data_IF_018011357535
#
_entry.id   IF_018011357535
#
_cell.length_a   1.000
_cell.length_b   1.000
_cell.length_c   1.000
_cell.angle_alpha   90.00
_cell.angle_beta   90.00
_cell.angle_gamma   90.00
#
_symmetry.space_group_name_H-M   'P 1'
#
loop_
_entity.id
_entity.type
_entity.pdbx_description
1 polymer ?
#
# COMPACT_ATOMS: atom_id res chain seq x y z
N UNK A 1 -106.71 15.59 2.07
CA UNK A 1 -105.17 15.74 1.22
C UNK A 1 -103.74 16.63 2.27
N UNK A 2 -103.82 16.19 3.22
CA UNK A 2 -102.80 16.30 4.41
C UNK A 2 -102.41 15.47 5.10
N UNK A 3 -102.52 14.51 4.61
CA UNK A 3 -101.68 13.53 5.88
C UNK A 3 -100.30 12.95 4.71
N UNK A 4 -100.13 13.32 3.61
CA UNK A 4 -99.13 12.89 2.71
C UNK A 4 -97.98 13.93 2.38
N UNK A 5 -98.36 15.04 3.22
CA UNK A 5 -97.17 16.01 3.00
C UNK A 5 -96.66 15.93 4.51
N UNK A 6 -96.95 15.17 5.42
CA UNK A 6 -95.84 14.74 6.78
C UNK A 6 -95.25 13.64 7.04
N UNK A 7 -95.67 12.93 5.96
CA UNK A 7 -94.97 11.48 5.90
C UNK A 7 -93.65 12.04 5.21
N UNK A 8 -93.88 12.95 4.12
CA UNK A 8 -92.75 13.18 3.25
C UNK A 8 -91.54 13.74 3.95
N UNK A 9 -92.03 14.87 4.57
CA UNK A 9 -90.83 15.61 5.75
C UNK A 9 -90.33 14.91 6.61
N UNK A 10 -90.90 13.79 7.49
CA UNK A 10 -90.39 13.36 8.24
C UNK A 10 -89.25 11.97 7.38
N UNK A 11 -89.13 11.33 6.06
CA UNK A 11 -88.31 10.78 5.51
C UNK A 11 -87.15 11.35 4.88
N UNK A 12 -87.32 12.87 4.73
CA UNK A 12 -86.52 14.12 4.82
C UNK A 12 -85.20 14.41 5.54
N UNK A 13 -85.92 14.55 6.87
CA UNK A 13 -84.97 14.63 8.02
C UNK A 13 -84.16 13.28 8.40
N UNK A 14 -84.80 12.17 8.61
CA UNK A 14 -84.51 11.30 8.79
C UNK A 14 -83.07 10.95 7.55
N UNK A 15 -83.43 11.11 6.83
CA UNK A 15 -82.22 10.76 5.97
C UNK A 15 -81.25 12.04 5.84
N UNK A 16 -81.07 13.06 6.30
CA UNK A 16 -80.21 14.32 6.69
C UNK A 16 -79.26 13.89 7.75
N UNK A 17 -80.23 13.10 8.62
CA UNK A 17 -79.80 12.71 9.80
C UNK A 17 -77.96 11.94 9.67
N UNK A 18 -78.20 10.89 8.69
CA UNK A 18 -77.93 9.44 8.64
C UNK A 18 -76.38 9.76 7.56
N UNK A 19 -76.62 10.97 6.34
CA UNK A 19 -75.67 11.25 6.03
C UNK A 19 -74.27 11.77 6.63
N UNK A 20 -75.05 12.74 7.99
CA UNK A 20 -73.99 13.62 7.93
C UNK A 20 -73.30 12.68 9.73
N UNK A 21 -73.90 11.93 10.11
CA UNK A 21 -73.12 10.62 10.66
C UNK A 21 -72.22 9.90 10.65
N UNK A 22 -72.07 9.44 8.98
CA UNK A 22 -71.28 9.02 8.45
C UNK A 22 -69.89 9.99 8.08
N UNK A 23 -69.94 11.19 7.63
CA UNK A 23 -68.99 12.16 6.98
C UNK A 23 -68.24 12.38 8.54
N UNK A 24 -68.78 12.27 9.75
CA UNK A 24 -68.08 12.34 11.18
C UNK A 24 -67.55 11.81 11.76
N UNK A 25 -67.48 10.22 10.94
CA UNK A 25 -66.99 9.14 11.28
C UNK A 25 -66.07 8.66 10.39
N UNK A 26 -65.70 9.41 9.11
CA UNK A 26 -64.50 8.95 8.24
C UNK A 26 -63.48 9.72 8.50
N UNK A 27 -63.67 11.21 8.83
CA UNK A 27 -62.79 11.80 9.55
C UNK A 27 -61.96 11.83 11.13
N UNK A 28 -62.61 10.92 11.45
CA UNK A 28 -61.82 10.76 12.64
C UNK A 28 -60.71 9.47 12.78
N UNK A 29 -60.42 8.69 11.90
CA UNK A 29 -59.70 7.38 11.60
C UNK A 29 -58.42 7.66 10.42
N UNK A 30 -58.36 8.64 10.21
CA UNK A 30 -56.99 9.16 9.10
C UNK A 30 -55.56 9.60 10.23
N UNK A 31 -55.29 8.56 10.95
CA UNK A 31 -54.39 8.69 11.92
C UNK A 31 -52.92 8.14 10.84
N UNK A 32 -52.19 9.59 10.55
CA UNK A 32 -51.26 9.13 9.44
C UNK A 32 -49.81 8.73 10.31
N UNK A 33 -49.59 7.51 10.32
CA UNK A 33 -48.73 7.19 11.19
C UNK A 33 -47.19 7.23 10.39
N UNK A 34 -46.82 8.34 10.56
CA UNK A 34 -45.21 8.89 10.01
C UNK A 34 -44.12 7.83 10.55
N UNK A 35 -44.47 7.11 10.58
CA UNK A 35 -42.87 6.07 10.87
C UNK A 35 -41.82 7.09 10.11
N UNK A 36 -40.76 7.34 10.62
CA UNK A 36 -39.64 7.55 10.20
C UNK A 36 -39.07 6.13 9.91
N UNK A 37 -39.01 5.90 8.44
CA UNK A 37 -38.00 4.86 8.29
C UNK A 37 -36.40 4.79 8.29
N UNK A 38 -35.86 4.10 9.48
CA UNK A 38 -34.61 4.49 9.76
C UNK A 38 -33.74 3.91 8.71
N UNK A 39 -32.49 4.59 8.24
CA UNK A 39 -31.64 3.83 7.16
C UNK A 39 -30.97 3.10 7.76
N UNK A 40 -30.59 2.31 7.02
CA UNK A 40 -30.01 0.94 7.66
C UNK A 40 -28.07 1.25 7.66
N UNK A 41 -27.23 1.22 8.30
CA UNK A 41 -26.26 1.50 7.54
C UNK A 41 -25.62 0.89 6.77
N UNK A 42 -24.51 1.62 6.34
CA UNK A 42 -23.88 1.22 5.09
C UNK A 42 -22.96 -0.15 5.98
N UNK A 43 -22.86 -1.57 5.05
CA UNK A 43 -22.40 -2.43 5.27
C UNK A 43 -20.66 -1.88 5.63
N UNK A 44 -19.87 -2.65 6.75
CA UNK A 44 -18.44 -2.14 6.45
C UNK A 44 -17.71 -2.87 6.00
N UNK A 45 -17.01 -2.06 5.57
CA UNK A 45 -16.03 -1.81 4.22
C UNK A 45 -14.87 -3.67 4.33
N UNK A 46 -15.00 -4.45 3.67
CA UNK A 46 -14.39 -5.69 4.02
C UNK A 46 -12.80 -5.40 3.80
N UNK A 47 -12.24 -5.07 4.91
CA UNK A 47 -10.98 -4.89 4.72
C UNK A 47 -9.48 -6.51 4.84
N UNK A 48 -9.38 -6.51 4.01
CA UNK A 48 -8.27 -7.95 3.44
C UNK A 48 -6.99 -7.54 4.37
N UNK A 49 -6.77 -8.19 5.12
CA UNK A 49 -5.31 -7.73 5.85
C UNK A 49 -3.85 -8.19 4.77
N UNK A 50 -3.23 -6.62 4.60
CA UNK A 50 -1.96 -7.10 3.44
C UNK A 50 -1.08 -7.23 4.66
N UNK A 51 0.33 -7.77 4.84
CA UNK A 51 1.83 -7.83 5.20
C UNK A 51 1.74 -6.45 5.44
N UNK A 52 2.62 -5.63 5.77
CA UNK A 52 3.24 -4.61 5.43
C UNK A 52 5.00 -4.24 6.35
N UNK A 53 5.81 -3.81 5.76
CA UNK A 53 7.44 -3.71 6.31
C UNK A 53 7.63 -2.14 5.92
N UNK A 54 8.03 -1.83 6.97
CA UNK A 54 8.82 -0.19 7.04
C UNK A 54 10.23 -0.44 6.27
N UNK A 55 10.08 0.98 5.34
CA UNK A 55 11.66 0.82 4.43
C UNK A 55 12.29 1.84 5.13
N UNK A 56 13.62 1.32 5.81
CA UNK A 56 14.74 2.06 5.96
C UNK A 56 15.56 2.74 4.92
N UNK A 57 15.89 3.84 4.38
CA UNK A 57 16.67 4.66 3.48
C UNK A 57 18.45 4.02 4.09
N UNK A 58 19.20 3.30 3.02
CA UNK A 58 20.49 2.99 3.74
C UNK A 58 21.16 3.12 2.22
N UNK A 59 22.46 4.07 2.50
CA UNK A 59 23.16 3.66 1.16
C UNK A 59 23.93 2.73 1.39
N UNK A 60 24.36 1.68 0.41
CA UNK A 60 25.10 0.45 0.37
C UNK A 60 26.13 0.73 -1.04
N UNK A 61 26.85 0.24 -0.56
CA UNK A 61 28.48 0.90 -1.64
C UNK A 61 28.27 -0.50 -2.58
N UNK A 62 28.44 0.02 -4.16
CA UNK A 62 28.26 -1.02 -5.40
C UNK A 62 30.09 -1.32 -5.29
N UNK A 63 30.20 -2.67 -5.28
CA UNK A 63 31.78 -3.28 -5.28
C UNK A 63 31.92 -3.45 -6.90
N UNK A 64 33.03 -3.13 -7.77
CA UNK A 64 33.12 -3.81 -8.76
C UNK A 64 35.01 -4.49 -8.66
N UNK A 65 34.37 -5.73 -9.48
CA UNK A 65 35.63 -6.81 -9.62
C UNK A 65 35.99 -7.02 -10.62
N UNK A 66 37.66 -6.27 -10.35
CA UNK A 66 38.58 -6.34 -11.78
C UNK A 66 39.41 -7.73 -11.61
N UNK A 67 39.96 -7.92 -12.69
CA UNK A 67 41.59 -8.98 -12.60
C UNK A 67 42.44 -7.88 -12.91
N UNK A 68 43.37 -7.87 -12.04
CA UNK A 68 44.42 -6.68 -11.80
C UNK A 68 45.82 -8.35 -11.87
N UNK A 69 47.03 -7.17 -11.59
CA UNK A 69 48.36 -8.20 -11.32
C UNK A 69 49.03 -7.06 -10.50
N UNK A 70 50.09 -7.74 -9.50
CA UNK A 70 50.87 -7.27 -9.11
C UNK A 70 52.37 -6.94 -9.97
N UNK A 71 53.04 -6.04 -10.40
CA UNK A 71 53.96 -5.64 -11.07
C UNK A 71 55.15 -4.56 -10.25
N UNK A 72 56.46 -5.33 -10.12
CA UNK A 72 57.60 -4.41 -9.37
C UNK A 72 57.53 -2.89 -9.89
N UNK A 73 57.83 -1.97 -9.50
CA UNK A 73 58.11 -0.39 -9.44
C UNK A 73 58.86 -0.46 -10.36
N UNK A 74 60.38 -1.48 -10.36
CA UNK A 74 61.50 -1.70 -10.83
C UNK A 74 61.79 -3.01 -11.27
N UNK A 75 62.35 -3.16 -12.27
CA UNK A 75 62.90 -4.55 -12.84
C UNK A 75 63.74 -4.54 -13.69
N UNK A 76 65.01 -5.01 -12.88
CA UNK A 76 66.02 -5.02 -13.46
C UNK A 76 67.25 -6.18 -13.68
N UNK A 77 67.38 -6.28 -15.34
CA UNK A 77 67.83 -7.90 -15.96
C UNK A 77 69.36 -8.01 -15.79
N UNK A 78 70.23 -8.63 -14.44
CA UNK A 78 71.54 -8.75 -14.90
C UNK A 78 71.89 -8.99 -16.22
N UNK A 79 73.16 -8.48 -16.68
CA UNK A 79 74.24 -9.17 -17.52
C UNK A 79 75.55 -8.49 -17.25
N UNK A 80 76.31 -10.02 -17.46
CA UNK A 80 77.59 -9.48 -17.68
C UNK A 80 78.42 -9.03 -18.54
N UNK A 81 79.40 -8.15 -18.05
CA UNK A 81 80.02 -6.79 -18.96
C UNK A 81 81.21 -7.80 -19.57
N UNK A 82 81.47 -8.89 -19.50
CA UNK A 82 82.70 -9.25 -20.02
C UNK A 82 82.64 -10.93 -19.94
N UNK A 83 82.63 -11.62 -20.70
CA UNK A 83 82.55 -12.99 -21.02
C UNK A 83 83.72 -14.14 -19.99
N UNK A 84 83.09 -14.91 -19.44
CA UNK A 84 83.99 -15.70 -18.66
C UNK A 84 82.88 -17.16 -17.67
N UNK A 85 83.37 -17.77 -16.73
CA UNK A 85 82.30 -18.74 -16.52
C UNK A 85 82.25 -18.11 -14.89
N UNK A 86 81.17 -18.41 -15.13
CA UNK A 86 80.88 -18.06 -13.21
C UNK A 86 81.51 -19.35 -12.18
N UNK A 87 82.37 -18.46 -11.52
CA UNK A 87 83.35 -19.65 -10.17
C UNK A 87 82.02 -19.62 -9.16
N UNK A 88 81.45 -18.30 -8.73
CA UNK A 88 81.03 -18.64 -7.34
C UNK A 88 79.82 -17.85 -7.21
N UNK A 89 78.47 -18.07 -6.50
CA UNK A 89 77.27 -17.19 -6.17
C UNK A 89 77.61 -16.88 -4.72
N UNK A 90 78.06 -15.19 -4.80
CA UNK A 90 78.05 -14.80 -3.61
C UNK A 90 77.05 -14.47 -2.73
N UNK A 91 75.99 -13.87 -3.55
CA UNK A 91 74.48 -13.59 -3.19
C UNK A 91 73.61 -14.38 -3.49
N UNK A 92 72.61 -14.62 -2.28
CA UNK A 92 71.47 -15.97 -2.23
C UNK A 92 70.31 -15.42 -2.80
N UNK A 93 69.29 -16.53 -3.38
CA UNK A 93 68.54 -16.39 -4.33
C UNK A 93 67.22 -15.30 -3.26
N UNK A 94 66.34 -14.49 -4.16
CA UNK A 94 65.51 -13.73 -3.12
C UNK A 94 66.32 -12.78 -1.55
N UNK A 95 67.46 -12.94 -1.71
CA UNK A 95 68.44 -11.94 -0.84
C UNK A 95 67.89 -10.33 -1.76
N UNK A 96 67.93 -9.31 -0.25
CA UNK A 96 68.27 -8.18 -0.24
C UNK A 96 69.58 -7.44 -0.25
N UNK A 97 70.08 -7.34 -1.93
CA UNK A 97 71.39 -6.52 -2.13
C UNK A 97 71.06 -5.03 -1.96
N UNK A 98 72.38 -4.14 -2.22
CA UNK A 98 72.35 -3.04 -2.40
C UNK A 98 73.06 -2.75 -3.93
N UNK A 99 72.98 -1.20 -3.82
CA UNK A 99 73.66 -0.96 -5.04
C UNK A 99 75.55 -1.30 -4.69
N UNK A 100 75.80 -2.22 -6.02
CA UNK A 100 77.73 -1.99 -6.10
C UNK A 100 77.92 -3.46 -4.96
N UNK A 101 76.60 -4.25 -4.50
CA UNK A 101 77.55 -5.43 -4.41
C UNK A 101 77.79 -6.61 -5.02
N UNK A 102 79.00 -7.27 -4.80
CA UNK A 102 79.24 -8.83 -5.73
C UNK A 102 78.35 -9.53 -5.42
N UNK A 103 77.61 -10.03 -6.75
CA UNK A 103 76.81 -10.83 -6.74
C UNK A 103 77.57 -12.35 -7.11
N UNK A 104 78.32 -11.76 -8.49
CA UNK A 104 79.13 -13.38 -9.10
C UNK A 104 80.30 -13.02 -9.36
#
# INVERSE_FOLDING_TARGET
MRKWKIALGTAVALGAISVASVHLLDMGNLSLNAGTAGAAPAPAAFVMPVPVASVVKKTIPIYLDYAARTEPIRSITLQARVPGYLQEQTAQDGADVRQGDTLY
#
